data_IF_087591111234
#
_entry.id   IF_087591111234
#
_cell.length_a   1.000
_cell.length_b   1.000
_cell.length_c   1.000
_cell.angle_alpha   90.00
_cell.angle_beta   90.00
_cell.angle_gamma   90.00
#
_symmetry.space_group_name_H-M   'P 1'
#
loop_
_entity.id
_entity.type
_entity.pdbx_description
1 polymer ?
#
# COMPACT_ATOMS: atom_id res chain seq x y z
N UNK A 1 -31.32 3.71 -9.51
CA UNK A 1 -32.52 4.63 -9.16
C UNK A 1 -32.03 4.52 -7.63
N UNK A 2 -32.11 5.51 -6.73
CA UNK A 2 -31.83 5.88 -5.31
C UNK A 2 -33.62 5.75 -4.76
N UNK A 3 -33.85 4.55 -4.47
CA UNK A 3 -35.63 4.31 -4.20
C UNK A 3 -35.36 5.71 -2.69
N UNK A 4 -36.43 6.68 -2.64
CA UNK A 4 -36.82 7.10 -1.58
C UNK A 4 -36.27 7.05 -0.37
N UNK A 5 -35.01 7.78 -0.02
CA UNK A 5 -34.69 8.38 1.06
C UNK A 5 -35.72 9.23 2.09
N UNK A 6 -36.27 8.49 2.97
CA UNK A 6 -37.00 9.37 3.49
C UNK A 6 -36.91 10.27 4.39
N UNK A 7 -35.10 10.21 4.16
CA UNK A 7 -34.67 11.75 5.32
C UNK A 7 -34.37 12.79 4.20
N UNK A 8 -34.09 13.85 4.85
CA UNK A 8 -33.79 15.07 3.69
C UNK A 8 -32.32 15.39 3.86
N UNK A 9 -31.55 14.72 5.36
CA UNK A 9 -30.02 15.12 5.19
C UNK A 9 -29.18 13.89 4.24
N UNK A 10 -28.86 14.50 3.41
CA UNK A 10 -27.67 13.81 1.81
C UNK A 10 -26.35 14.38 2.59
N UNK A 11 -25.21 13.40 2.50
CA UNK A 11 -23.81 13.49 1.83
C UNK A 11 -23.99 13.77 0.59
N UNK A 12 -23.49 14.85 0.17
CA UNK A 12 -23.08 15.19 -1.23
C UNK A 12 -21.61 14.91 -1.20
N UNK A 13 -21.13 14.40 -1.82
CA UNK A 13 -19.30 14.04 -2.61
C UNK A 13 -19.01 15.09 -3.88
N UNK A 14 -18.19 15.71 -3.45
CA UNK A 14 -17.85 16.34 -5.07
C UNK A 14 -16.01 15.90 -5.00
N UNK A 15 -16.54 15.00 -6.53
CA UNK A 15 -15.40 14.52 -6.67
C UNK A 15 -13.96 14.82 -7.31
N UNK A 16 -14.44 16.08 -8.13
CA UNK A 16 -13.54 17.22 -8.53
C UNK A 16 -12.91 18.02 -7.80
N UNK A 17 -13.02 17.90 -6.36
CA UNK A 17 -12.50 18.74 -5.17
C UNK A 17 -11.88 17.57 -4.91
N UNK A 18 -11.75 16.41 -4.82
CA UNK A 18 -10.90 15.47 -4.86
C UNK A 18 -9.84 15.34 -5.69
N UNK A 19 -9.99 15.67 -7.02
CA UNK A 19 -8.73 15.55 -8.18
C UNK A 19 -8.11 16.81 -7.66
N UNK A 20 -8.89 17.77 -7.36
CA UNK A 20 -8.25 19.35 -7.08
C UNK A 20 -6.96 19.17 -6.11
N UNK A 21 -7.30 18.85 -5.03
CA UNK A 21 -7.03 18.28 -3.65
C UNK A 21 -5.50 17.39 -4.11
N UNK A 22 -5.53 15.92 -4.95
CA UNK A 22 -4.56 15.33 -5.38
C UNK A 22 -3.64 16.52 -6.32
N UNK A 23 -4.24 16.98 -7.17
CA UNK A 23 -2.95 17.99 -7.87
C UNK A 23 -2.27 18.91 -7.50
N UNK A 24 -3.08 19.51 -6.13
CA UNK A 24 -2.28 20.46 -5.19
C UNK A 24 -0.74 19.89 -4.57
N UNK A 25 -1.67 17.68 -4.01
CA UNK A 25 -0.28 17.65 -3.62
C UNK A 25 0.99 16.74 -4.64
N UNK A 26 0.34 16.75 -5.41
CA UNK A 26 1.65 16.20 -6.68
C UNK A 26 2.44 17.36 -7.44
N UNK A 27 1.94 18.89 -7.05
CA UNK A 27 2.31 19.86 -7.34
C UNK A 27 3.60 19.99 -6.74
N UNK A 28 3.96 19.60 -5.04
CA UNK A 28 5.04 19.86 -4.80
C UNK A 28 6.19 18.41 -4.26
N UNK A 29 5.91 17.49 -5.25
CA UNK A 29 6.40 16.55 -4.90
C UNK A 29 7.27 16.16 -6.37
N UNK A 30 8.65 16.14 -6.62
CA UNK A 30 9.02 15.37 -7.79
C UNK A 30 8.54 14.78 -8.82
N UNK A 31 9.10 14.69 -10.03
CA UNK A 31 7.69 14.07 -11.08
C UNK A 31 8.29 12.97 -11.52
N UNK A 32 9.27 12.37 -10.32
CA UNK A 32 9.74 10.65 -10.70
C UNK A 32 9.14 10.05 -8.89
N UNK A 33 8.47 10.43 -7.86
CA UNK A 33 7.73 10.30 -7.14
C UNK A 33 6.38 9.75 -7.50
N UNK A 34 5.89 8.34 -7.00
CA UNK A 34 4.46 7.74 -7.37
C UNK A 34 3.87 7.98 -6.57
N UNK A 35 3.02 8.27 -6.62
CA UNK A 35 1.21 8.46 -5.12
C UNK A 35 0.37 7.38 -5.04
N UNK A 36 0.10 7.13 -3.70
CA UNK A 36 -1.03 6.23 -3.23
C UNK A 36 -2.10 6.82 -2.56
N UNK A 37 -2.93 6.68 -3.63
CA UNK A 37 -4.19 6.99 -2.71
C UNK A 37 -5.18 5.90 -2.07
N UNK A 38 -5.21 6.33 -0.70
CA UNK A 38 -5.81 5.28 -0.06
C UNK A 38 -7.17 5.45 0.15
N UNK A 39 -7.94 4.55 -0.27
CA UNK A 39 -9.16 4.47 -0.15
C UNK A 39 -10.21 3.24 0.42
N UNK A 40 -9.18 2.64 1.72
CA UNK A 40 -9.63 1.60 2.61
C UNK A 40 -11.02 2.36 3.17
N UNK A 41 -11.85 1.34 3.51
CA UNK A 41 -13.29 1.66 4.38
C UNK A 41 -13.93 2.89 3.67
N UNK A 42 -13.85 1.76 2.15
CA UNK A 42 -15.56 2.90 1.30
C UNK A 42 -14.26 4.22 1.34
N UNK A 43 -13.23 4.49 1.15
CA UNK A 43 -12.44 5.91 1.03
C UNK A 43 -13.02 6.64 2.04
N UNK A 44 -12.71 5.93 3.27
CA UNK A 44 -13.10 7.03 4.73
C UNK A 44 -14.22 6.77 4.40
N UNK A 45 -15.76 6.80 4.02
CA UNK A 45 -16.84 6.92 3.56
C UNK A 45 -17.08 7.97 2.42
N UNK A 46 -16.59 8.10 1.49
CA UNK A 46 -16.42 9.32 0.25
C UNK A 46 -16.90 8.48 -0.94
N UNK A 47 -17.09 6.63 -0.68
CA UNK A 47 -17.76 5.79 -1.81
C UNK A 47 -16.44 5.44 -2.58
N UNK A 48 -16.03 4.19 -2.23
CA UNK A 48 -14.20 3.46 -2.71
C UNK A 48 -14.46 3.65 -4.49
N UNK A 49 -15.73 3.24 -4.53
CA UNK A 49 -16.24 2.78 -5.71
C UNK A 49 -16.06 3.80 -7.02
N UNK A 50 -16.63 4.98 -6.67
CA UNK A 50 -16.70 6.04 -7.18
C UNK A 50 -15.50 6.89 -7.11
N UNK A 51 -14.68 6.99 -6.14
CA UNK A 51 -13.83 7.90 -6.06
C UNK A 51 -12.52 6.96 -6.78
N UNK A 52 -12.05 5.54 -6.66
CA UNK A 52 -11.24 5.01 -7.58
C UNK A 52 -11.40 5.22 -8.90
N UNK A 53 -12.50 4.71 -8.95
CA UNK A 53 -12.97 5.09 -10.71
C UNK A 53 -12.41 6.48 -11.54
N UNK A 54 -12.93 7.49 -10.83
CA UNK A 54 -12.88 8.41 -11.19
C UNK A 54 -11.26 9.06 -11.07
N UNK A 55 -10.47 8.65 -9.91
CA UNK A 55 -9.12 8.79 -10.46
C UNK A 55 -8.00 8.03 -11.48
N UNK A 56 -8.60 7.21 -11.43
CA UNK A 56 -8.32 6.25 -12.93
C UNK A 56 -8.44 7.15 -13.90
N UNK A 57 -9.53 7.83 -14.46
CA UNK A 57 -10.15 8.26 -15.21
C UNK A 57 -9.33 9.64 -15.81
N UNK A 58 -9.20 10.04 -14.61
CA UNK A 58 -8.43 11.41 -14.01
C UNK A 58 -6.88 11.40 -14.45
N UNK A 59 -6.83 10.17 -13.81
CA UNK A 59 -5.20 10.33 -13.88
C UNK A 59 -4.93 10.85 -12.32
N UNK A 60 -3.36 10.84 -11.83
CA UNK A 60 -2.74 11.62 -10.60
C UNK A 60 -2.68 10.74 -9.65
N UNK A 61 -2.88 9.29 -9.85
CA UNK A 61 -2.20 8.27 -8.96
C UNK A 61 -1.66 6.98 -9.88
N UNK A 62 -0.59 6.83 -9.06
CA UNK A 62 -0.05 5.28 -9.42
C UNK A 62 -0.81 4.61 -8.76
N UNK A 63 -1.39 4.17 -7.70
CA UNK A 63 -1.26 2.93 -6.45
C UNK A 63 -2.89 3.47 -6.09
N UNK A 64 -3.42 2.26 -5.94
CA UNK A 64 -4.43 2.29 -4.87
C UNK A 64 -4.38 1.52 -3.71
N UNK A 65 -4.14 1.50 -2.46
CA UNK A 65 -3.91 1.28 -1.48
C UNK A 65 -5.78 0.95 -0.51
N UNK A 66 -5.63 -0.20 -0.53
CA UNK A 66 -7.30 -0.85 0.32
C UNK A 66 -6.72 -1.77 1.70
N UNK A 67 -7.64 -1.81 2.73
CA UNK A 67 -7.57 -2.64 3.78
C UNK A 67 -7.13 -4.12 3.74
N UNK A 68 -8.23 -4.62 2.98
CA UNK A 68 -8.68 -6.11 2.94
C UNK A 68 -8.23 -6.37 1.61
N UNK A 69 -8.48 -7.72 1.40
CA UNK A 69 -8.77 -8.36 0.01
C UNK A 69 -10.30 -8.06 -0.93
N UNK A 70 -11.14 -8.02 -0.03
CA UNK A 70 -12.30 -7.70 -0.61
C UNK A 70 -12.66 -6.06 -1.23
N UNK A 71 -11.92 -5.56 -0.32
CA UNK A 71 -12.34 -3.94 -0.93
C UNK A 71 -11.29 -4.35 -2.61
N UNK A 72 -10.55 -4.81 -2.94
CA UNK A 72 -8.90 -4.59 -3.76
C UNK A 72 -10.57 -5.60 -4.74
N UNK A 73 -10.97 -6.78 -4.40
CA UNK A 73 -11.53 -6.96 -5.60
C UNK A 73 -12.91 -6.39 -5.80
N UNK A 74 -13.30 -6.03 -5.43
CA UNK A 74 -14.47 -4.89 -5.24
C UNK A 74 -13.92 -3.77 -6.57
N UNK A 75 -12.97 -3.73 -6.06
CA UNK A 75 -12.39 -2.44 -7.48
C UNK A 75 -12.23 -3.04 -8.53
N UNK A 76 -11.53 -4.04 -8.49
CA UNK A 76 -11.30 -4.92 -9.95
C UNK A 76 -12.24 -5.64 -10.38
N UNK A 77 -13.09 -5.78 -9.71
CA UNK A 77 -14.90 -5.82 -10.77
C UNK A 77 -15.53 -4.84 -11.33
N UNK A 78 -15.08 -3.49 -10.90
CA UNK A 78 -15.42 -2.25 -11.59
C UNK A 78 -14.08 -1.99 -12.76
N UNK A 79 -13.29 -2.86 -13.23
CA UNK A 79 -12.43 -2.56 -13.95
C UNK A 79 -11.72 -1.75 -13.96
N UNK A 80 -10.88 -1.56 -12.73
CA UNK A 80 -9.60 -0.86 -12.08
C UNK A 80 -8.79 -1.50 -12.47
N UNK A 81 -7.89 -0.69 -13.09
CA UNK A 81 -6.45 -1.82 -13.49
C UNK A 81 -5.21 -1.30 -12.98
N UNK A 82 -4.96 0.27 -11.95
CA UNK A 82 -4.37 0.43 -11.42
C UNK A 82 -4.00 -0.40 -10.38
N UNK A 83 -2.45 -0.33 -10.03
CA UNK A 83 -2.24 -0.97 -9.11
C UNK A 83 -2.81 -0.93 -7.92
N UNK A 84 -2.73 -1.72 -6.89
CA UNK A 84 -3.44 -2.01 -5.97
C UNK A 84 -2.88 -3.09 -4.59
N UNK A 85 -2.90 -2.37 -3.49
CA UNK A 85 -2.28 -2.61 -2.22
C UNK A 85 -3.50 -2.86 -1.46
N UNK A 86 -2.76 -4.28 -1.03
CA UNK A 86 -3.20 -4.75 0.50
C UNK A 86 -2.86 -4.69 1.85
N UNK A 87 -3.64 -3.74 2.82
CA UNK A 87 -2.57 -2.76 3.36
C UNK A 87 -2.83 -4.24 4.77
N UNK A 88 -3.78 -5.25 4.82
CA UNK A 88 -3.47 -6.12 5.65
C UNK A 88 -3.98 -7.72 5.30
N UNK A 89 -2.98 -8.28 4.56
CA UNK A 89 -3.73 -9.52 3.68
C UNK A 89 -3.86 -10.40 4.95
N UNK A 90 -4.49 -11.43 4.78
CA UNK A 90 -4.97 -12.46 5.48
C UNK A 90 -4.68 -13.72 5.04
N UNK A 91 -4.14 -14.68 5.50
CA UNK A 91 -3.50 -15.78 5.22
C UNK A 91 -5.18 -16.87 4.54
N UNK A 92 -5.94 -16.56 4.26
CA UNK A 92 -6.98 -17.27 3.90
C UNK A 92 -7.29 -16.43 2.40
N UNK A 93 -6.85 -15.25 2.19
CA UNK A 93 -7.18 -14.15 1.12
C UNK A 93 -5.81 -14.14 0.15
N UNK A 94 -4.54 -14.91 0.28
CA UNK A 94 -3.25 -15.26 -0.40
C UNK A 94 -3.75 -15.51 -1.87
N UNK A 95 -4.52 -16.43 -2.08
CA UNK A 95 -4.80 -16.82 -3.48
C UNK A 95 -5.88 -16.11 -4.14
N UNK A 96 -6.33 -15.76 -3.35
CA UNK A 96 -7.64 -14.30 -4.19
C UNK A 96 -6.11 -13.03 -4.28
N UNK A 97 -5.41 -12.47 -3.43
CA UNK A 97 -4.80 -11.58 -3.92
C UNK A 97 -4.04 -11.60 -5.03
N UNK A 98 -3.27 -12.88 -5.49
CA UNK A 98 -3.09 -13.36 -6.32
C UNK A 98 -3.74 -13.60 -7.64
N UNK A 99 -5.10 -14.07 -7.81
CA UNK A 99 -5.44 -14.07 -8.69
C UNK A 99 -6.57 -13.50 -9.17
N UNK A 100 -6.46 -12.04 -8.61
CA UNK A 100 -6.73 -10.76 -8.86
C UNK A 100 -5.87 -9.49 -9.27
N UNK A 101 -4.77 -9.95 -8.91
CA UNK A 101 -3.63 -9.24 -9.31
C UNK A 101 -3.36 -7.92 -8.07
N UNK A 102 -3.59 -8.50 -6.88
CA UNK A 102 -3.73 -7.20 -6.04
C UNK A 102 -2.44 -7.28 -5.11
N UNK A 103 -1.64 -6.59 -4.60
CA UNK A 103 0.22 -6.19 -4.16
C UNK A 103 -0.31 -6.61 -2.20
N UNK A 104 0.35 -7.80 -2.01
CA UNK A 104 0.21 -7.68 -0.17
C UNK A 104 1.17 -6.55 0.21
N UNK A 105 0.66 -5.79 1.16
CA UNK A 105 1.79 -5.50 2.19
C UNK A 105 2.21 -6.93 3.52
N UNK A 106 3.84 -6.52 3.42
CA UNK A 106 4.21 -7.63 4.52
C UNK A 106 4.86 -6.73 5.49
N UNK A 107 4.52 -7.08 6.70
CA UNK A 107 4.64 -6.51 8.23
C UNK A 107 5.30 -7.05 9.28
N UNK A 108 5.44 -8.29 8.98
CA UNK A 108 6.26 -9.09 10.52
C UNK A 108 6.84 -10.88 9.20
N UNK A 109 7.62 -11.46 10.12
CA UNK A 109 8.11 -12.55 9.25
C UNK A 109 7.38 -13.59 9.26
N UNK A 110 6.42 -13.86 10.18
CA UNK A 110 5.38 -14.88 10.07
C UNK A 110 4.53 -14.70 8.55
N UNK A 111 4.04 -13.71 8.55
CA UNK A 111 3.06 -12.74 7.50
C UNK A 111 3.99 -13.39 5.98
N UNK A 112 5.81 -13.04 6.09
CA UNK A 112 6.36 -13.32 5.15
C UNK A 112 6.27 -14.90 4.71
N UNK A 113 7.14 -15.66 5.59
CA UNK A 113 6.91 -17.19 5.15
C UNK A 113 5.28 -17.34 5.04
N UNK A 114 4.38 -17.49 5.33
CA UNK A 114 3.42 -17.65 4.95
C UNK A 114 2.97 -17.73 3.37
N UNK A 115 3.08 -15.90 3.38
CA UNK A 115 2.74 -15.83 1.94
C UNK A 115 3.72 -16.21 0.60
N UNK A 116 5.01 -16.42 1.05
CA UNK A 116 5.87 -17.03 0.64
C UNK A 116 5.62 -18.59 -0.16
N UNK A 117 5.38 -19.39 1.14
CA UNK A 117 4.34 -20.62 0.85
C UNK A 117 3.15 -20.65 0.06
N UNK A 118 2.81 -19.70 0.28
CA UNK A 118 0.85 -19.66 -0.66
C UNK A 118 1.59 -19.58 -1.85
N UNK A 119 2.51 -18.73 -2.12
CA UNK A 119 2.76 -18.19 -3.95
C UNK A 119 3.81 -19.39 -4.61
N UNK A 120 4.49 -19.86 -3.49
CA UNK A 120 5.07 -21.17 -4.56
C UNK A 120 4.15 -22.00 -4.78
N UNK A 121 3.15 -23.05 -3.88
CA UNK A 121 2.09 -23.22 -4.03
C UNK A 121 1.19 -22.93 -5.31
N UNK A 122 0.84 -21.60 -5.58
CA UNK A 122 0.09 -21.01 -6.71
C UNK A 122 0.85 -21.34 -7.52
N UNK A 123 2.64 -21.30 -7.73
CA UNK A 123 3.10 -20.70 -8.94
C UNK A 123 3.94 -20.08 -9.45
N UNK A 124 3.27 -18.69 -8.45
CA UNK A 124 4.06 -17.65 -8.58
C UNK A 124 5.27 -17.85 -9.08
N UNK A 125 5.69 -16.09 -9.77
CA UNK A 125 7.06 -16.14 -10.15
C UNK A 125 7.73 -15.16 -10.01
N UNK A 126 8.73 -14.18 -9.19
CA UNK A 126 8.70 -12.78 -9.14
C UNK A 126 7.51 -11.87 -8.19
N UNK A 127 6.32 -12.65 -7.79
CA UNK A 127 5.38 -11.79 -7.35
C UNK A 127 5.22 -10.67 -6.63
N UNK A 128 5.04 -9.51 -6.87
CA UNK A 128 5.34 -8.34 -5.97
C UNK A 128 4.96 -8.26 -4.45
N UNK A 129 5.49 -7.98 -3.80
CA UNK A 129 4.74 -7.46 -2.24
C UNK A 129 5.79 -6.20 -1.90
N UNK A 130 5.05 -5.60 -0.92
CA UNK A 130 5.39 -4.40 -0.54
C UNK A 130 5.92 -4.57 1.25
N UNK A 131 6.80 -4.17 2.06
CA UNK A 131 7.50 -4.61 3.13
C UNK A 131 7.60 -3.10 3.66
N UNK A 132 6.92 -3.41 5.03
CA UNK A 132 6.35 -2.17 6.06
C UNK A 132 7.77 -2.51 7.23
N UNK A 133 8.09 -1.17 7.33
CA UNK A 133 9.09 -1.20 8.60
C UNK A 133 8.20 0.27 9.59
N UNK A 134 9.00 -0.69 10.22
CA UNK A 134 8.13 0.11 11.98
C UNK A 134 9.43 0.74 12.45
N UNK A 135 9.40 2.27 11.94
CA UNK A 135 10.52 3.52 12.38
C UNK A 135 10.03 4.20 13.60
N UNK A 136 9.22 3.59 14.29
CA UNK A 136 8.66 4.22 15.29
C UNK A 136 7.28 4.06 15.81
N UNK A 137 6.60 4.36 14.74
CA UNK A 137 5.09 3.97 14.98
C UNK A 137 4.71 3.16 16.41
N UNK A 138 5.17 2.03 16.19
CA UNK A 138 5.05 0.72 16.81
C UNK A 138 3.71 0.18 16.61
N UNK A 139 2.92 0.02 15.43
CA UNK A 139 2.10 -0.58 15.24
C UNK A 139 1.92 -1.97 14.34
N UNK A 140 2.87 -1.70 13.33
CA UNK A 140 3.33 -3.12 12.69
C UNK A 140 4.33 -2.22 11.58
N UNK A 141 4.84 -3.55 10.93
CA UNK A 141 6.10 -3.21 10.33
C UNK A 141 7.86 -4.18 11.11
N UNK A 142 8.60 -4.39 10.37
CA UNK A 142 9.90 -5.44 10.93
C UNK A 142 10.46 -3.81 11.44
N UNK A 143 11.33 -4.65 12.43
CA UNK A 143 12.31 -3.55 13.26
C UNK A 143 13.53 -3.52 12.36
N UNK A 144 14.24 -2.41 12.43
CA UNK A 144 15.56 -2.49 11.62
C UNK A 144 16.66 -3.77 11.97
N UNK A 145 16.88 -4.05 13.13
CA UNK A 145 17.51 -5.42 13.39
C UNK A 145 16.64 -6.70 12.58
N UNK A 146 15.71 -6.68 12.24
CA UNK A 146 15.18 -8.16 11.30
C UNK A 146 15.84 -7.68 10.05
N UNK A 147 16.11 -6.93 9.21
CA UNK A 147 16.58 -6.84 8.12
C UNK A 147 17.11 -7.83 7.45
N UNK A 148 18.32 -8.60 8.36
CA UNK A 148 19.70 -9.60 7.90
C UNK A 148 18.33 -11.18 7.53
N UNK A 149 17.85 -11.07 8.70
CA UNK A 149 16.78 -12.05 8.68
C UNK A 149 15.86 -12.27 7.38
N UNK A 150 15.03 -10.98 7.18
CA UNK A 150 14.10 -10.63 5.83
C UNK A 150 15.02 -11.19 4.42
N UNK A 151 16.26 -10.81 4.45
CA UNK A 151 16.91 -10.95 3.12
C UNK A 151 17.42 -12.22 3.02
N UNK A 152 17.72 -12.97 4.36
CA UNK A 152 17.75 -14.51 4.23
C UNK A 152 16.71 -15.43 3.74
N UNK A 153 15.06 -15.13 3.87
CA UNK A 153 14.15 -15.64 3.42
C UNK A 153 14.00 -15.08 1.99
N UNK A 154 14.10 -13.88 1.91
CA UNK A 154 14.02 -13.58 0.71
C UNK A 154 15.11 -13.87 -0.25
N UNK A 155 16.23 -14.30 -0.02
CA UNK A 155 17.64 -14.81 -0.89
C UNK A 155 17.02 -16.54 -1.14
N UNK A 156 16.03 -17.01 -0.15
CA UNK A 156 15.98 -18.56 -0.44
C UNK A 156 14.39 -18.90 -1.70
N UNK A 157 14.17 -17.90 -1.84
CA UNK A 157 12.53 -18.17 -2.92
C UNK A 157 13.01 -17.27 -4.04
N UNK A 158 12.20 -17.71 -5.34
CA UNK A 158 12.21 -16.48 -6.64
C UNK A 158 10.39 -16.34 -6.33
N UNK A 159 9.84 -16.86 -5.74
CA UNK A 159 7.90 -17.08 -6.04
C UNK A 159 7.99 -15.41 -5.64
N UNK A 160 8.56 -14.56 -4.97
CA UNK A 160 8.66 -12.86 -4.57
C UNK A 160 9.16 -11.90 -5.50
N UNK A 161 8.97 -10.51 -5.48
CA UNK A 161 10.16 -9.80 -5.63
C UNK A 161 9.29 -8.55 -4.48
N UNK A 162 10.42 -7.53 -3.69
CA UNK A 162 10.28 -6.57 -3.45
C UNK A 162 9.74 -5.21 -4.46
N UNK A 163 8.45 -4.70 -4.14
CA UNK A 163 7.86 -3.59 -5.16
C UNK A 163 8.37 -2.58 -4.56
N UNK A 164 8.28 -2.92 -3.22
CA UNK A 164 8.35 -1.25 -2.19
C UNK A 164 8.83 -1.67 -0.85
N UNK A 165 9.35 -0.79 -0.18
CA UNK A 165 9.48 -0.57 1.14
C UNK A 165 8.65 1.06 1.89
N UNK A 166 8.50 0.65 2.70
CA UNK A 166 7.52 2.06 3.25
C UNK A 166 7.42 2.50 4.74
N UNK A 167 7.15 3.17 5.57
CA UNK A 167 6.60 3.46 7.08
C UNK A 167 5.76 4.21 7.16
N UNK A 168 5.34 4.49 7.93
CA UNK A 168 4.14 5.69 8.79
C UNK A 168 4.89 6.93 9.45
N UNK A 169 4.68 8.09 9.44
CA UNK A 169 5.21 8.83 9.68
C UNK A 169 4.14 9.59 10.74
N UNK A 170 4.45 9.15 11.78
CA UNK A 170 3.48 8.86 13.03
C UNK A 170 2.95 10.19 13.67
N UNK A 171 3.92 11.35 13.42
CA UNK A 171 3.81 12.91 13.76
C UNK A 171 3.88 13.61 12.59
N UNK A 172 3.88 13.41 11.51
CA UNK A 172 4.68 14.65 10.35
C UNK A 172 3.79 15.46 9.78
N UNK A 173 2.37 15.57 10.44
CA UNK A 173 1.64 16.87 10.94
C UNK A 173 2.27 18.20 11.87
N UNK A 174 2.46 17.28 12.76
CA UNK A 174 3.10 18.22 13.96
C UNK A 174 4.69 19.04 13.83
N UNK A 175 4.71 20.27 13.36
CA UNK A 175 5.99 20.72 13.02
C UNK A 175 7.07 20.75 14.63
N UNK A 176 6.18 20.89 15.89
CA UNK A 176 7.20 20.52 17.11
C UNK A 176 7.58 19.32 16.83
N UNK A 177 6.91 18.41 16.24
CA UNK A 177 7.65 16.54 16.66
C UNK A 177 8.42 16.53 14.93
N UNK A 178 9.00 17.79 14.36
CA UNK A 178 9.93 17.87 13.55
C UNK A 178 11.10 15.99 13.42
N UNK A 179 11.87 16.41 14.32
CA UNK A 179 12.94 15.62 15.00
C UNK A 179 12.75 14.37 14.89
N UNK A 180 11.50 13.96 15.43
CA UNK A 180 10.57 12.45 15.83
C UNK A 180 10.86 11.93 13.93
N UNK A 181 10.55 12.80 13.40
CA UNK A 181 9.94 12.91 12.09
C UNK A 181 11.43 12.67 11.09
N UNK A 182 11.97 13.17 11.36
CA UNK A 182 13.67 12.98 10.63
C UNK A 182 14.26 11.56 11.21
N UNK A 183 14.15 11.28 12.52
CA UNK A 183 14.79 9.99 12.91
C UNK A 183 14.09 9.21 12.51
N UNK A 184 12.57 9.08 12.38
CA UNK A 184 11.71 7.56 11.46
C UNK A 184 12.23 7.48 10.08
N UNK A 185 12.80 8.60 9.12
CA UNK A 185 13.02 8.67 7.80
C UNK A 185 14.74 8.59 7.57
N UNK A 186 15.67 8.91 9.03
CA UNK A 186 16.72 8.37 9.16
C UNK A 186 16.85 7.13 9.11
N UNK A 187 15.60 6.11 9.69
CA UNK A 187 16.00 5.02 10.17
C UNK A 187 15.30 3.73 8.88
N UNK A 188 14.35 4.59 8.07
CA UNK A 188 13.94 4.05 6.78
C UNK A 188 15.52 4.07 5.62
N UNK A 189 15.72 5.30 5.90
CA UNK A 189 17.10 5.38 5.09
C UNK A 189 18.51 4.29 4.94
N UNK A 190 18.40 3.94 6.51
CA UNK A 190 19.13 2.97 6.70
C UNK A 190 19.25 1.50 6.55
N UNK A 191 17.39 1.10 6.29
CA UNK A 191 16.87 -0.14 6.02
C UNK A 191 16.94 -0.16 4.64
N UNK A 192 16.67 0.80 3.88
CA UNK A 192 16.71 0.77 2.65
C UNK A 192 18.08 1.04 2.21
N UNK A 193 18.98 1.58 2.15
CA UNK A 193 20.37 1.22 1.99
C UNK A 193 21.22 -0.43 2.28
N UNK A 194 20.73 -0.94 3.05
CA UNK A 194 20.86 -2.52 2.94
C UNK A 194 20.20 -3.27 2.02
N UNK A 195 19.05 -3.46 2.20
CA UNK A 195 18.41 -4.01 1.27
C UNK A 195 18.77 -3.41 -0.20
N UNK A 196 19.19 -2.25 -0.42
CA UNK A 196 19.68 -1.94 -2.31
C UNK A 196 20.77 -2.82 -2.45
N UNK A 197 21.59 -2.58 -1.41
CA UNK A 197 23.01 -3.60 -1.56
C UNK A 197 22.78 -4.84 -1.56
N UNK A 198 21.65 -5.48 -1.25
CA UNK A 198 21.21 -6.92 -1.19
C UNK A 198 20.32 -7.76 -2.23
N UNK A 199 19.96 -6.79 -2.72
CA UNK A 199 18.63 -7.37 -3.67
C UNK A 199 18.99 -7.07 -5.08
N UNK A 200 18.59 -8.13 -6.00
CA UNK A 200 19.03 -8.18 -7.59
C UNK A 200 18.05 -6.84 -8.03
N UNK A 201 16.75 -7.08 -7.47
CA UNK A 201 16.20 -5.99 -8.71
C UNK A 201 15.95 -4.40 -7.73
N UNK A 202 15.74 -3.81 -8.83
CA UNK A 202 15.24 -2.18 -7.53
C UNK A 202 13.39 -2.11 -7.30
N UNK A 203 13.41 -1.38 -6.10
CA UNK A 203 12.45 -1.46 -5.77
C UNK A 203 12.11 0.23 -5.27
N UNK A 204 10.48 0.53 -4.82
CA UNK A 204 10.50 2.09 -4.85
C UNK A 204 10.41 1.97 -3.45
#
# INVERSE_FOLDING_TARGET
MISSLHRPTLAKVDLSAISENIEQVVSHIPKKVQTFAVVKANAYGLGSNEVARYLEQTGGVDYFAVAVCDEGKELRRLGITTQIMVMNPEPGSYEQIMSNHLEPNIFNKHLLLDFISAAERYGAHLYPIHLKWNTGMHRTGFDEDEVEEVLTILSRTGAVRVASIFTHLSVADEPTEDDYTYRQLAMLDRVEQRLRRALPHPFL
#
